data_IF_646524887501
#
_entry.id   IF_646524887501
#
_cell.length_a   1.000
_cell.length_b   1.000
_cell.length_c   1.000
_cell.angle_alpha   90.00
_cell.angle_beta   90.00
_cell.angle_gamma   90.00
#
_symmetry.space_group_name_H-M   'P 1'
#
loop_
_entity.id
_entity.type
_entity.pdbx_description
1 polymer ?
#
# COMPACT_ATOMS: atom_id res chain seq x y z
N UNK A 1 -19.11 17.99 -17.27
CA UNK A 1 -19.85 18.51 -15.91
C UNK A 1 -19.92 19.29 -14.83
N UNK A 2 -19.03 18.56 -14.45
CA UNK A 2 -18.61 18.93 -12.68
C UNK A 2 -18.71 20.65 -12.69
N UNK A 3 -17.39 21.17 -13.49
CA UNK A 3 -16.93 22.65 -14.24
C UNK A 3 -17.69 23.38 -14.30
N UNK A 4 -18.83 23.06 -15.54
CA UNK A 4 -19.93 24.04 -15.74
C UNK A 4 -20.98 23.70 -14.17
N UNK A 5 -21.16 23.08 -13.54
CA UNK A 5 -22.15 23.46 -12.28
C UNK A 5 -21.35 23.84 -11.36
N UNK A 6 -20.24 23.85 -11.33
CA UNK A 6 -19.74 24.70 -10.14
C UNK A 6 -19.27 26.07 -10.47
N UNK A 7 -19.28 26.43 -11.84
CA UNK A 7 -19.07 27.79 -12.34
C UNK A 7 -20.34 28.48 -12.29
N UNK A 8 -21.48 28.28 -12.57
CA UNK A 8 -22.88 28.09 -12.63
C UNK A 8 -23.30 28.46 -10.68
N UNK A 9 -23.16 27.61 -10.22
CA UNK A 9 -23.10 27.55 -8.55
C UNK A 9 -22.32 28.81 -8.50
N UNK A 10 -21.21 29.39 -8.67
CA UNK A 10 -20.60 29.84 -8.08
C UNK A 10 -21.10 31.72 -8.63
N UNK A 11 -21.18 31.75 -10.13
CA UNK A 11 -22.39 33.19 -10.46
C UNK A 11 -23.44 33.45 -9.02
N UNK A 12 -24.11 32.31 -9.37
CA UNK A 12 -25.77 32.60 -8.18
C UNK A 12 -25.49 32.58 -6.67
N UNK A 13 -24.14 32.35 -6.72
CA UNK A 13 -23.73 32.53 -5.10
C UNK A 13 -23.35 34.01 -5.09
N UNK A 14 -22.72 34.63 -6.25
CA UNK A 14 -22.50 35.77 -5.95
C UNK A 14 -23.40 37.08 -6.40
N UNK A 15 -24.15 36.59 -7.50
CA UNK A 15 -25.68 37.54 -7.46
C UNK A 15 -26.81 37.27 -6.04
N UNK A 16 -26.74 36.24 -5.43
CA UNK A 16 -27.05 36.43 -4.16
C UNK A 16 -26.46 37.13 -2.84
N UNK A 17 -25.03 36.98 -2.89
CA UNK A 17 -24.32 37.90 -2.07
C UNK A 17 -24.22 39.10 -2.35
N UNK A 18 -24.08 39.44 -3.57
CA UNK A 18 -23.96 40.96 -4.21
C UNK A 18 -25.46 41.55 -3.93
N UNK A 19 -26.58 40.99 -4.23
CA UNK A 19 -28.04 41.64 -3.63
C UNK A 19 -28.21 41.94 -2.43
N UNK A 20 -27.54 41.00 -1.23
CA UNK A 20 -28.05 40.81 -0.08
C UNK A 20 -26.87 41.98 0.26
N UNK A 21 -25.85 42.16 0.03
CA UNK A 21 -25.05 43.59 0.18
C UNK A 21 -25.30 44.76 -0.12
N UNK A 22 -25.90 44.82 -0.87
CA UNK A 22 -26.73 46.25 -1.66
C UNK A 22 -27.68 46.26 -1.04
N UNK A 23 -28.86 45.60 -0.82
CA UNK A 23 -29.75 46.07 -0.22
C UNK A 23 -29.59 46.32 1.48
N UNK A 24 -28.92 45.63 1.86
CA UNK A 24 -28.23 46.07 3.34
C UNK A 24 -27.08 47.38 3.25
N UNK A 25 -26.66 47.12 2.05
CA UNK A 25 -26.22 48.85 2.24
C UNK A 25 -27.24 50.34 1.93
N UNK A 26 -27.59 50.15 0.98
CA UNK A 26 -28.77 50.69 0.59
C UNK A 26 -29.72 51.81 1.95
N UNK A 27 -30.45 50.36 2.86
CA UNK A 27 -31.29 50.84 4.28
C UNK A 27 -30.24 51.31 4.94
N UNK A 28 -28.41 50.83 5.03
CA UNK A 28 -27.84 51.51 6.00
C UNK A 28 -27.31 52.92 5.63
N UNK A 29 -27.47 53.54 4.21
CA UNK A 29 -27.05 54.00 3.67
C UNK A 29 -27.96 55.30 4.13
N UNK A 30 -29.60 55.01 3.80
CA UNK A 30 -30.74 55.99 4.02
C UNK A 30 -30.70 56.44 5.53
N UNK A 31 -30.32 55.18 6.19
CA UNK A 31 -30.21 55.19 7.65
C UNK A 31 -29.50 56.27 8.55
N UNK A 32 -28.35 56.35 7.62
CA UNK A 32 -27.23 57.86 8.37
C UNK A 32 -27.77 58.54 7.63
N UNK A 33 -28.18 58.81 6.74
CA UNK A 33 -28.98 59.79 6.23
C UNK A 33 -30.61 61.11 6.70
N UNK A 34 -31.24 59.75 7.34
CA UNK A 34 -32.72 60.10 7.59
C UNK A 34 -32.84 60.15 9.26
N UNK A 35 -32.04 59.25 10.03
CA UNK A 35 -32.35 58.79 11.21
C UNK A 35 -33.12 57.45 10.95
N UNK A 36 -33.87 57.28 9.91
CA UNK A 36 -34.44 56.51 10.02
C UNK A 36 -34.63 54.81 10.12
N UNK A 37 -35.02 54.04 11.04
CA UNK A 37 -34.86 52.32 10.97
C UNK A 37 -36.29 52.00 9.90
N UNK A 38 -36.80 52.70 9.83
CA UNK A 38 -38.24 51.92 8.55
C UNK A 38 -37.25 50.82 7.63
N UNK A 39 -36.21 51.56 6.84
CA UNK A 39 -36.00 50.58 5.47
C UNK A 39 -35.49 49.59 6.36
N UNK A 40 -34.79 49.30 7.58
CA UNK A 40 -34.51 48.16 8.22
C UNK A 40 -35.75 46.98 8.49
N UNK A 41 -36.36 48.11 8.76
CA UNK A 41 -37.91 46.99 9.12
C UNK A 41 -38.35 46.24 8.32
N UNK A 42 -38.75 46.74 6.74
CA UNK A 42 -39.23 46.57 6.12
C UNK A 42 -37.72 45.50 5.03
N UNK A 43 -36.63 45.57 5.19
CA UNK A 43 -35.86 44.68 4.72
C UNK A 43 -36.01 43.58 5.64
N UNK A 44 -36.38 42.96 6.89
CA UNK A 44 -36.22 41.99 7.69
C UNK A 44 -37.27 41.59 7.76
N UNK A 45 -38.43 42.00 7.18
CA UNK A 45 -40.25 41.38 6.86
C UNK A 45 -39.92 41.15 5.31
N UNK A 46 -39.51 41.65 4.32
CA UNK A 46 -39.55 41.58 3.17
C UNK A 46 -38.67 42.74 2.36
N UNK A 47 -37.67 41.93 1.86
CA UNK A 47 -36.12 42.84 0.74
C UNK A 47 -36.83 43.37 -0.46
N UNK A 48 -38.60 42.79 -1.40
CA UNK A 48 -38.52 43.03 -2.48
C UNK A 48 -38.70 44.38 -2.49
N UNK A 49 -39.45 45.27 -1.49
CA UNK A 49 -39.69 46.51 -1.70
C UNK A 49 -38.73 47.49 -1.80
N UNK A 50 -37.79 47.11 -0.45
CA UNK A 50 -36.61 47.73 -0.62
C UNK A 50 -35.77 48.11 -2.11
N UNK A 51 -35.67 46.86 -2.55
CA UNK A 51 -35.09 46.72 -4.12
C UNK A 51 -35.93 47.31 -5.17
N UNK A 52 -37.06 47.30 -4.95
CA UNK A 52 -38.03 48.19 -5.64
C UNK A 52 -37.78 49.89 -5.90
N UNK A 53 -37.66 50.27 -4.67
CA UNK A 53 -37.54 51.54 -4.03
C UNK A 53 -35.81 52.19 -4.31
N UNK A 54 -34.99 51.09 -4.11
CA UNK A 54 -33.69 51.30 -4.77
C UNK A 54 -33.50 51.32 -5.93
N UNK A 55 -34.22 50.76 -6.99
CA UNK A 55 -34.24 50.26 -8.61
C UNK A 55 -35.27 52.20 -8.67
N UNK A 56 -36.14 53.04 -8.40
CA UNK A 56 -36.39 53.68 -8.29
C UNK A 56 -35.84 54.64 -8.45
N UNK A 57 -34.86 55.42 -7.26
CA UNK A 57 -34.10 56.07 -7.22
C UNK A 57 -32.43 55.82 -8.14
N UNK A 58 -32.23 54.59 -8.62
CA UNK A 58 -31.75 54.77 -9.70
C UNK A 58 -31.83 55.04 -11.34
N UNK A 59 -33.30 54.77 -11.51
CA UNK A 59 -34.20 55.44 -12.56
C UNK A 59 -34.18 56.60 -12.38
N UNK A 60 -34.08 56.99 -11.46
CA UNK A 60 -34.21 58.64 -11.10
C UNK A 60 -32.92 59.41 -11.40
N UNK A 61 -31.69 58.49 -11.03
CA UNK A 61 -30.64 58.98 -10.86
C UNK A 61 -30.31 60.01 -10.08
N UNK A 62 -30.97 59.67 -9.13
CA UNK A 62 -30.31 60.22 -7.69
C UNK A 62 -29.45 59.14 -7.14
N UNK A 63 -28.13 58.85 -7.68
CA UNK A 63 -26.80 58.31 -6.74
C UNK A 63 -26.56 58.74 -4.78
N UNK A 64 -27.16 59.31 -4.82
CA UNK A 64 -26.49 59.96 -2.83
C UNK A 64 -27.12 58.83 -2.39
N UNK A 65 -27.83 58.05 -2.32
CA UNK A 65 -28.66 56.83 -1.35
C UNK A 65 -27.66 55.74 -2.55
N UNK A 66 -27.72 55.37 -3.23
CA UNK A 66 -27.36 54.12 -4.13
C UNK A 66 -25.65 54.29 -4.43
N UNK A 67 -25.19 54.86 -4.38
CA UNK A 67 -23.07 55.24 -4.80
C UNK A 67 -22.74 53.69 -3.96
N UNK A 68 -22.77 53.91 -2.90
CA UNK A 68 -22.45 53.18 -1.60
C UNK A 68 -22.83 51.54 -1.60
N UNK A 69 -24.30 51.18 -2.23
CA UNK A 69 -24.88 50.28 -2.33
C UNK A 69 -24.65 49.70 -3.20
N UNK A 70 -24.41 50.14 -4.47
CA UNK A 70 -23.59 49.43 -5.85
C UNK A 70 -21.81 48.88 -5.55
N UNK A 71 -21.29 50.22 -5.17
CA UNK A 71 -20.05 49.31 -4.47
C UNK A 71 -20.22 47.82 -3.85
N UNK A 72 -21.22 48.25 -2.12
CA UNK A 72 -20.90 47.04 -1.45
C UNK A 72 -21.62 45.75 -2.49
N UNK A 73 -22.23 45.92 -3.27
CA UNK A 73 -23.15 44.76 -3.92
C UNK A 73 -22.08 44.19 -4.97
N UNK A 74 -21.20 45.05 -5.33
CA UNK A 74 -20.07 44.94 -6.42
C UNK A 74 -19.12 43.51 -5.69
N UNK A 75 -18.68 44.32 -4.58
CA UNK A 75 -17.82 43.59 -3.67
C UNK A 75 -18.03 42.14 -3.29
N UNK A 76 -19.55 42.02 -3.10
CA UNK A 76 -20.33 40.80 -2.82
C UNK A 76 -20.51 40.13 -3.82
N UNK A 77 -20.81 40.44 -5.04
CA UNK A 77 -20.92 39.55 -6.36
C UNK A 77 -19.12 39.11 -6.64
N UNK A 78 -18.28 39.50 -6.47
CA UNK A 78 -16.69 39.16 -6.85
C UNK A 78 -16.44 38.40 -5.69
N UNK A 79 -16.92 38.96 -4.76
CA UNK A 79 -16.10 38.06 -3.00
C UNK A 79 -15.92 36.15 -3.49
N UNK A 80 -16.98 35.97 -3.93
CA UNK A 80 -16.82 33.91 -4.18
C UNK A 80 -15.86 33.86 -5.33
N UNK A 81 -15.52 34.31 -6.17
CA UNK A 81 -14.99 34.51 -7.35
C UNK A 81 -13.46 34.45 -6.85
N UNK A 82 -13.09 35.95 -5.86
CA UNK A 82 -12.05 35.35 -5.89
C UNK A 82 -11.40 34.49 -4.08
N UNK A 83 -12.83 34.28 -3.52
CA UNK A 83 -12.22 33.23 -2.37
C UNK A 83 -12.05 31.82 -3.08
N UNK A 84 -12.69 31.42 -4.70
CA UNK A 84 -11.94 30.03 -5.22
C UNK A 84 -10.57 30.48 -5.79
N UNK A 85 -10.52 31.46 -6.43
CA UNK A 85 -9.18 32.24 -7.05
C UNK A 85 -7.66 31.77 -5.80
N UNK A 86 -8.29 32.19 -4.32
CA UNK A 86 -7.51 31.94 -3.22
C UNK A 86 -7.51 30.84 -2.61
N UNK A 87 -8.64 29.98 -2.76
CA UNK A 87 -8.66 28.84 -2.44
C UNK A 87 -8.10 27.18 -3.53
N UNK A 88 -7.39 27.78 -4.67
CA UNK A 88 -7.28 26.80 -5.97
C UNK A 88 -5.76 26.20 -5.17
N UNK A 89 -5.45 24.86 -4.75
CA UNK A 89 -4.74 24.18 -4.60
C UNK A 89 -3.83 24.48 -5.64
N UNK A 90 -2.55 24.73 -5.47
CA UNK A 90 -1.32 24.91 -6.89
C UNK A 90 -1.19 23.40 -7.02
N UNK A 91 -2.08 22.44 -7.75
CA UNK A 91 -1.67 21.59 -8.33
C UNK A 91 -0.99 21.55 -9.44
N UNK A 92 0.15 22.01 -9.60
CA UNK A 92 1.35 22.40 -10.29
C UNK A 92 1.95 20.93 -10.53
N UNK A 93 1.24 20.02 -11.16
CA UNK A 93 2.64 18.68 -11.51
C UNK A 93 3.16 19.38 -13.15
N UNK A 94 3.95 20.45 -13.12
CA UNK A 94 4.40 20.70 -13.97
C UNK A 94 5.80 19.29 -13.97
N UNK A 95 6.23 19.30 -15.30
CA UNK A 95 7.24 18.21 -15.15
C UNK A 95 8.65 18.80 -14.98
N UNK A 96 8.94 20.19 -14.31
CA UNK A 96 9.93 20.44 -14.04
C UNK A 96 10.91 20.35 -13.14
N UNK A 97 12.08 19.85 -12.78
CA UNK A 97 12.89 19.48 -11.35
C UNK A 97 12.29 20.49 -10.56
N UNK A 98 12.30 19.97 -9.51
CA UNK A 98 11.79 20.44 -7.88
C UNK A 98 13.10 21.42 -7.98
N UNK A 99 13.05 22.48 -7.09
CA UNK A 99 13.55 23.28 -6.52
C UNK A 99 13.47 22.94 -4.83
N UNK A 100 14.86 23.48 -4.64
CA UNK A 100 15.02 23.40 -3.00
C UNK A 100 13.73 23.80 -2.32
N UNK A 101 13.30 25.39 -2.70
CA UNK A 101 11.54 25.42 -2.45
C UNK A 101 10.58 24.46 -2.15
N UNK A 102 10.28 23.96 -3.70
CA UNK A 102 9.31 22.84 -3.81
C UNK A 102 9.66 21.78 -2.75
N UNK A 103 10.63 21.29 -2.45
CA UNK A 103 11.17 20.34 -1.61
C UNK A 103 11.36 20.59 -0.34
N UNK A 104 11.43 21.68 0.15
CA UNK A 104 10.53 22.33 1.52
C UNK A 104 9.56 22.22 1.45
N UNK A 105 8.51 22.39 0.39
CA UNK A 105 6.97 22.87 0.77
C UNK A 105 6.59 21.34 0.94
N UNK A 106 7.03 20.54 -0.23
CA UNK A 106 6.77 19.05 0.08
C UNK A 106 7.15 17.75 1.06
N UNK A 107 8.21 19.15 2.48
CA UNK A 107 8.60 18.30 3.33
C UNK A 107 9.45 16.80 3.95
N UNK A 108 10.19 17.09 1.94
CA UNK A 108 11.32 16.01 2.15
C UNK A 108 12.46 15.91 2.71
N UNK A 109 12.64 16.94 3.59
CA UNK A 109 13.73 17.01 4.45
C UNK A 109 13.75 16.94 5.83
N UNK A 110 12.36 16.79 6.19
CA UNK A 110 11.72 15.80 7.40
C UNK A 110 12.33 14.43 7.17
N UNK A 111 13.46 13.97 8.45
CA UNK A 111 13.53 12.75 8.88
C UNK A 111 12.49 11.82 8.82
N UNK A 112 11.96 11.05 7.84
CA UNK A 112 10.48 10.10 8.57
C UNK A 112 10.22 9.21 7.15
N UNK A 113 9.83 8.00 7.07
CA UNK A 113 10.17 6.89 6.20
C UNK A 113 11.27 6.74 5.66
N UNK A 114 10.80 6.56 4.22
CA UNK A 114 11.96 5.98 3.21
C UNK A 114 12.85 7.02 2.97
N UNK A 115 14.13 6.46 2.93
CA UNK A 115 15.32 7.36 2.56
C UNK A 115 15.51 7.54 0.86
N UNK A 116 14.99 8.44 0.35
CA UNK A 116 15.04 8.55 -1.37
C UNK A 116 16.53 9.07 -2.01
N UNK A 117 17.44 9.64 -1.01
CA UNK A 117 18.71 10.19 -1.68
C UNK A 117 18.89 11.84 -0.95
N UNK A 118 19.81 12.54 -1.78
CA UNK A 118 20.12 14.05 -1.37
C UNK A 118 19.82 14.93 -2.19
N UNK A 119 19.81 16.12 -2.07
CA UNK A 119 19.39 17.11 -2.87
C UNK A 119 20.66 18.37 -2.45
N UNK A 120 20.80 18.33 -3.71
CA UNK A 120 22.62 19.33 -3.14
C UNK A 120 23.62 18.55 -2.93
N UNK A 121 24.60 19.49 -2.75
CA UNK A 121 26.03 18.56 -2.29
C UNK A 121 26.79 18.98 -3.57
N UNK A 122 27.98 18.77 -2.97
CA UNK A 122 29.08 19.13 -4.09
C UNK A 122 29.54 17.57 -3.86
N UNK A 123 30.26 17.31 -5.01
CA UNK A 123 31.01 15.90 -5.47
C UNK A 123 32.51 16.30 -5.50
N UNK A 124 33.34 15.88 -4.46
CA UNK A 124 34.93 16.51 -3.82
C UNK A 124 35.41 14.59 -3.72
N UNK A 125 36.73 14.61 -4.41
CA UNK A 125 37.92 13.84 -4.25
C UNK A 125 38.43 14.00 -2.46
N UNK A 126 38.03 12.56 -2.15
CA UNK A 126 38.79 12.67 -0.75
C UNK A 126 39.66 11.75 -0.55
N UNK A 127 40.58 12.22 -0.18
CA UNK A 127 41.65 10.97 0.18
C UNK A 127 41.23 9.71 0.93
N UNK A 128 41.32 8.61 0.45
CA UNK A 128 40.47 7.41 1.34
C UNK A 128 41.49 6.25 0.73
N UNK A 129 42.53 5.96 0.76
CA UNK A 129 42.81 4.60 0.16
C UNK A 129 42.15 2.83 0.10
N UNK A 130 41.92 2.85 -1.00
CA UNK A 130 40.79 1.71 -1.22
C UNK A 130 41.25 0.89 -2.15
N UNK A 131 41.03 -0.50 -2.06
CA UNK A 131 41.29 -1.56 -3.17
C UNK A 131 40.45 -1.67 -4.04
N UNK A 132 40.09 -1.15 -5.50
CA UNK A 132 39.20 -1.24 -6.34
C UNK A 132 38.51 -2.38 -6.70
N UNK A 133 37.70 -2.95 -6.39
CA UNK A 133 37.85 -4.28 -6.55
C UNK A 133 37.61 -4.69 -7.77
N UNK A 134 37.48 -3.51 -8.60
CA UNK A 134 37.14 -4.00 -10.34
C UNK A 134 38.41 -4.15 -11.11
N UNK A 135 39.40 -3.61 -10.56
CA UNK A 135 40.67 -3.39 -11.16
C UNK A 135 41.49 -3.88 -10.38
N UNK A 136 41.54 -4.69 -9.51
CA UNK A 136 42.97 -4.65 -8.77
C UNK A 136 43.91 -4.00 -8.06
N UNK A 137 43.61 -2.51 -8.53
CA UNK A 137 44.37 -1.63 -8.03
C UNK A 137 44.31 -0.67 -6.87
N UNK A 138 45.05 -0.34 -6.55
CA UNK A 138 44.99 0.84 -5.23
C UNK A 138 44.48 2.32 -5.76
N UNK A 139 43.43 2.89 -5.50
CA UNK A 139 43.18 4.20 -5.48
C UNK A 139 43.17 5.07 -4.56
N UNK A 140 44.28 5.95 -4.76
CA UNK A 140 44.29 7.02 -3.02
C UNK A 140 43.01 7.77 -3.12
N UNK A 141 42.56 8.46 -3.57
CA UNK A 141 41.11 8.99 -3.58
C UNK A 141 39.94 8.34 -4.18
N UNK A 142 38.55 8.76 -3.38
CA UNK A 142 37.18 8.54 -3.74
C UNK A 142 36.45 9.02 -3.99
N UNK A 143 35.27 10.26 -4.95
CA UNK A 143 34.53 10.83 -4.83
C UNK A 143 33.54 10.65 -3.93
N UNK A 144 33.51 11.55 -3.28
CA UNK A 144 32.40 11.33 -1.99
C UNK A 144 31.67 12.08 -1.91
N UNK A 145 30.30 12.51 -2.35
CA UNK A 145 29.52 13.73 -2.06
C UNK A 145 29.41 14.50 -0.53
N UNK A 146 29.82 15.40 -0.29
CA UNK A 146 30.19 16.69 0.54
C UNK A 146 28.73 17.78 0.63
N UNK A 147 27.92 17.56 1.36
CA UNK A 147 26.74 18.25 2.44
C UNK A 147 25.73 18.39 1.00
N UNK A 148 24.78 19.14 0.98
CA UNK A 148 23.25 18.90 0.66
C UNK A 148 22.43 18.07 1.63
N UNK A 149 21.22 18.38 1.55
CA UNK A 149 19.75 17.88 2.76
C UNK A 149 19.54 16.11 2.05
N UNK A 150 19.59 15.72 3.04
CA UNK A 150 18.60 14.07 2.92
C UNK A 150 17.33 14.37 2.80
N UNK A 151 17.01 13.60 1.54
CA UNK A 151 15.51 13.52 1.57
C UNK A 151 14.48 12.20 1.79
N UNK A 152 13.70 12.14 2.52
CA UNK A 152 12.90 11.54 2.84
C UNK A 152 11.44 11.51 2.17
N UNK A 153 10.96 10.27 2.16
CA UNK A 153 9.39 10.18 2.04
C UNK A 153 8.70 9.61 3.21
N UNK A 154 8.13 10.08 3.48
CA UNK A 154 6.80 9.45 4.74
C UNK A 154 5.53 9.56 4.39
N UNK A 155 4.68 8.51 4.67
CA UNK A 155 3.14 8.25 3.97
C UNK A 155 3.28 6.79 3.85
N UNK A 156 2.35 6.25 3.62
CA UNK A 156 1.63 4.88 3.93
C UNK A 156 1.24 4.31 2.97
N UNK A 157 1.42 5.01 1.25
CA UNK A 157 1.11 4.98 -0.04
C UNK A 157 2.23 5.45 -0.83
N UNK A 158 3.49 4.94 -0.50
CA UNK A 158 4.79 5.34 -1.11
C UNK A 158 4.93 4.30 -1.46
N UNK A 159 4.97 4.29 -2.98
CA UNK A 159 5.28 3.27 -4.31
C UNK A 159 6.71 4.13 -5.11
N UNK A 160 7.99 3.80 -4.63
CA UNK A 160 9.26 3.89 -5.47
C UNK A 160 9.63 3.20 -6.44
N UNK A 161 10.21 3.80 -7.48
CA UNK A 161 10.72 3.17 -8.54
C UNK A 161 12.45 3.81 -8.77
N UNK A 162 13.21 2.92 -8.52
CA UNK A 162 14.52 3.37 -8.53
C UNK A 162 15.30 2.85 -10.13
N UNK A 163 15.74 3.75 -10.72
CA UNK A 163 16.51 3.42 -12.07
C UNK A 163 18.00 3.37 -12.39
N UNK A 164 18.64 2.74 -12.38
CA UNK A 164 19.92 2.96 -12.48
C UNK A 164 21.07 1.56 -13.44
N UNK A 165 21.91 1.92 -13.81
CA UNK A 165 22.39 0.65 -14.55
C UNK A 165 23.22 0.23 -13.63
N UNK A 166 23.83 -1.26 -13.85
CA UNK A 166 25.08 -1.95 -12.76
C UNK A 166 26.02 -1.30 -12.47
N UNK A 167 26.06 -1.43 -11.31
CA UNK A 167 27.08 -0.75 -10.65
C UNK A 167 27.42 0.81 -10.51
N UNK A 168 26.30 1.24 -10.80
CA UNK A 168 25.79 2.34 -10.39
C UNK A 168 25.61 3.20 -9.29
N UNK A 169 25.78 1.94 -7.92
CA UNK A 169 25.58 2.51 -6.02
C UNK A 169 24.60 2.29 -5.65
N UNK A 170 23.57 1.46 -6.49
CA UNK A 170 21.90 1.64 -6.29
C UNK A 170 21.80 0.97 -4.86
N UNK A 171 22.23 -0.10 -4.72
CA UNK A 171 22.56 -0.81 -3.62
C UNK A 171 23.04 -0.12 -2.23
N UNK A 172 24.05 0.21 -2.17
CA UNK A 172 25.20 1.41 -1.39
C UNK A 172 24.44 2.40 -1.38
N UNK A 173 24.03 2.99 -1.95
CA UNK A 173 23.13 4.63 -1.91
C UNK A 173 22.22 4.58 -1.36
N UNK A 174 21.38 3.24 -1.46
CA UNK A 174 19.88 4.08 -1.46
C UNK A 174 18.60 2.41 -1.10
N UNK A 175 19.44 1.40 -1.15
CA UNK A 175 19.00 -0.11 -0.82
C UNK A 175 19.74 -0.26 0.62
N UNK A 176 20.79 -0.55 1.09
CA UNK A 176 21.41 -0.71 2.21
C UNK A 176 21.15 0.38 3.01
N UNK A 177 21.29 1.90 2.63
CA UNK A 177 20.93 2.83 3.95
C UNK A 177 19.31 2.29 4.33
N UNK A 178 17.87 2.28 3.80
CA UNK A 178 16.80 1.92 3.90
C UNK A 178 16.91 0.86 5.22
N UNK A 179 17.10 -0.17 4.62
CA UNK A 179 17.65 -1.70 5.40
C UNK A 179 18.31 -1.70 6.98
N UNK A 180 19.09 -0.66 6.97
CA UNK A 180 19.58 -0.07 8.73
C UNK A 180 18.55 0.93 8.87
N UNK A 181 18.35 2.14 8.35
CA UNK A 181 17.76 3.40 9.12
C UNK A 181 15.95 2.68 9.44
N UNK A 182 15.53 2.11 8.41
CA UNK A 182 13.82 1.54 8.45
C UNK A 182 13.54 0.85 9.89
N UNK A 183 13.07 1.70 10.72
CA UNK A 183 12.71 1.37 12.01
C UNK A 183 11.73 -0.14 12.00
N UNK A 184 10.73 -0.53 11.42
CA UNK A 184 10.18 -1.65 10.98
C UNK A 184 10.27 -2.89 10.62
N UNK A 185 9.52 -4.06 10.67
CA UNK A 185 9.58 -4.85 9.39
C UNK A 185 10.27 -4.69 8.06
N UNK A 186 10.89 -5.58 7.19
CA UNK A 186 11.41 -5.26 6.11
C UNK A 186 11.44 -6.89 5.41
N UNK A 187 10.89 -6.80 4.02
CA UNK A 187 10.72 -7.97 3.34
C UNK A 187 11.61 -7.53 2.16
N UNK A 188 12.77 -8.05 1.50
CA UNK A 188 14.12 -7.95 0.72
C UNK A 188 14.53 -9.19 -0.01
N UNK A 189 13.87 -8.65 -1.79
CA UNK A 189 14.52 -9.80 -2.88
C UNK A 189 15.93 -9.46 -2.97
N UNK A 190 17.18 -10.30 -2.40
CA UNK A 190 18.31 -10.38 -2.35
C UNK A 190 18.75 -10.99 -3.44
N UNK A 191 18.81 -10.99 -4.58
CA UNK A 191 19.14 -12.04 -5.13
C UNK A 191 21.02 -12.39 -5.21
N UNK A 192 21.51 -11.13 -4.57
CA UNK A 192 23.10 -11.58 -4.73
C UNK A 192 23.60 -11.64 -2.89
N UNK A 193 22.91 -11.56 -2.16
CA UNK A 193 22.97 -11.64 -0.83
C UNK A 193 23.87 -10.63 -0.11
N UNK A 194 24.01 -9.39 -0.71
CA UNK A 194 25.36 -8.21 -0.62
C UNK A 194 24.11 -7.60 0.71
N UNK A 195 22.76 -7.46 0.82
CA UNK A 195 21.70 -6.56 1.24
C UNK A 195 21.86 -7.09 2.62
N UNK A 196 21.53 -8.62 2.76
CA UNK A 196 21.81 -9.69 3.85
C UNK A 196 22.81 -9.25 4.26
N UNK A 197 24.18 -9.57 3.62
CA UNK A 197 25.43 -9.34 4.44
C UNK A 197 26.20 -8.19 5.06
N UNK A 198 25.77 -7.26 4.66
CA UNK A 198 25.55 -5.50 4.84
C UNK A 198 24.91 -5.26 6.14
N UNK A 199 23.57 -5.73 6.15
CA UNK A 199 22.85 -5.44 6.99
C UNK A 199 22.13 -6.32 8.45
N UNK A 200 22.17 -7.81 7.89
CA UNK A 200 21.67 -8.52 9.27
C UNK A 200 22.40 -8.72 10.49
N UNK A 201 23.53 -8.08 10.46
CA UNK A 201 24.55 -8.16 11.62
C UNK A 201 23.64 -6.92 12.63
N UNK A 202 23.77 -5.43 12.25
CA UNK A 202 23.19 -4.76 12.95
C UNK A 202 21.13 -4.38 13.04
N UNK A 203 20.67 -5.27 11.81
CA UNK A 203 19.12 -5.67 12.22
C UNK A 203 18.77 -6.72 12.96
N UNK A 204 19.93 -7.84 13.58
CA UNK A 204 19.68 -8.65 14.59
C UNK A 204 19.98 -8.33 16.07
N UNK A 205 20.11 -6.61 15.87
CA UNK A 205 19.85 -5.95 17.72
C UNK A 205 18.74 -5.27 17.66
N UNK A 206 17.79 -4.68 16.89
CA UNK A 206 16.89 -4.62 16.65
C UNK A 206 15.55 -5.65 16.36
N UNK A 207 15.86 -6.47 15.59
CA UNK A 207 14.30 -7.39 14.97
C UNK A 207 14.98 -8.58 14.85
N UNK A 208 14.20 -9.58 14.50
CA UNK A 208 14.30 -10.80 14.07
C UNK A 208 14.98 -10.92 12.29
N UNK A 209 15.91 -11.39 12.45
CA UNK A 209 16.29 -11.63 10.67
C UNK A 209 16.04 -13.09 10.71
N UNK A 210 15.83 -13.13 9.31
CA UNK A 210 15.74 -14.41 9.03
C UNK A 210 16.09 -14.69 7.08
N UNK A 211 16.98 -15.60 6.61
CA UNK A 211 17.59 -15.65 5.40
C UNK A 211 16.91 -16.51 4.85
N UNK A 212 15.84 -16.94 3.51
CA UNK A 212 15.79 -17.45 2.96
C UNK A 212 15.67 -17.53 1.42
N UNK A 213 16.75 -18.58 1.54
CA UNK A 213 17.26 -18.92 0.21
C UNK A 213 18.12 -20.50 0.06
N UNK A 214 16.96 -20.91 -0.72
CA UNK A 214 16.25 -22.67 -0.87
C UNK A 214 17.43 -23.42 -1.74
N UNK A 215 18.59 -22.71 -3.04
CA UNK A 215 19.10 -22.87 -3.56
C UNK A 215 20.43 -22.68 -3.28
N UNK A 216 20.91 -22.22 -1.97
CA UNK A 216 22.15 -21.89 -1.48
C UNK A 216 22.89 -23.45 -1.13
N UNK A 217 24.45 -23.96 -1.88
CA UNK A 217 24.62 -25.08 -1.77
C UNK A 217 25.11 -25.54 -0.45
N UNK A 218 25.56 -24.89 0.27
CA UNK A 218 26.01 -25.47 1.85
C UNK A 218 24.64 -25.57 2.70
N UNK A 219 23.58 -25.41 2.19
CA UNK A 219 22.17 -25.59 3.28
C UNK A 219 22.08 -24.09 3.76
N UNK A 220 22.92 -23.32 4.13
CA UNK A 220 22.42 -22.01 4.85
C UNK A 220 21.44 -21.29 5.10
N UNK A 221 20.11 -22.43 4.84
CA UNK A 221 19.12 -21.35 4.51
C UNK A 221 18.10 -21.72 5.30
N UNK A 222 16.65 -20.73 5.97
CA UNK A 222 15.55 -20.86 7.15
C UNK A 222 14.83 -21.87 6.20
N UNK A 223 13.83 -22.70 6.90
CA UNK A 223 12.91 -23.83 6.08
C UNK A 223 11.53 -22.77 5.82
N UNK A 224 10.93 -22.55 5.24
CA UNK A 224 9.34 -21.92 4.59
C UNK A 224 8.79 -23.08 4.24
N UNK A 225 7.29 -23.63 4.95
CA UNK A 225 6.57 -24.14 4.35
C UNK A 225 5.21 -23.33 4.06
N UNK A 226 4.88 -23.01 2.93
CA UNK A 226 3.52 -21.99 2.94
C UNK A 226 1.97 -22.84 3.71
N UNK A 227 2.26 -23.87 3.55
CA UNK A 227 0.68 -24.67 3.82
C UNK A 227 0.70 -24.30 5.49
N UNK A 228 2.09 -23.94 6.33
CA UNK A 228 2.10 -23.37 7.55
C UNK A 228 1.09 -22.35 8.09
N UNK A 229 0.80 -21.68 6.99
CA UNK A 229 -0.75 -20.57 7.08
C UNK A 229 -1.59 -20.22 6.50
N UNK A 230 -2.06 -21.47 5.99
CA UNK A 230 -3.44 -22.12 5.49
C UNK A 230 -4.65 -22.12 6.69
N UNK A 231 -5.73 -21.42 6.95
CA UNK A 231 -6.40 -21.66 7.71
C UNK A 231 -6.61 -23.22 7.83
N UNK A 232 -7.43 -23.78 9.50
CA UNK A 232 -8.26 -24.49 9.69
C UNK A 232 -9.29 -24.67 9.34
N UNK A 233 -9.83 -23.85 9.33
CA UNK A 233 -11.26 -23.37 9.10
C UNK A 233 -11.98 -23.78 7.37
N UNK A 234 -12.91 -24.61 7.08
CA UNK A 234 -12.79 -24.84 5.86
C UNK A 234 -13.05 -23.49 4.57
N UNK A 235 -13.90 -22.47 5.23
CA UNK A 235 -14.27 -21.86 4.32
C UNK A 235 -13.07 -20.70 3.78
N UNK A 236 -12.50 -20.49 5.10
CA UNK A 236 -11.29 -19.67 4.58
C UNK A 236 -9.87 -20.30 3.97
N UNK A 237 -9.88 -21.35 4.57
CA UNK A 237 -8.83 -22.65 4.26
C UNK A 237 -8.84 -22.49 2.35
N UNK A 238 -10.26 -22.81 2.26
CA UNK A 238 -10.16 -22.67 0.46
C UNK A 238 -10.20 -21.40 -0.57
N UNK A 239 -10.22 -20.23 0.43
CA UNK A 239 -9.65 -18.99 0.14
C UNK A 239 -8.16 -18.75 -0.33
N UNK A 240 -7.91 -19.40 0.99
CA UNK A 240 -5.91 -19.24 0.97
C UNK A 240 -5.67 -20.31 -0.25
N UNK A 241 -6.31 -21.55 -0.08
CA UNK A 241 -5.71 -22.40 -1.23
C UNK A 241 -5.17 -21.89 -2.38
N UNK A 242 -6.77 -21.28 -3.00
CA UNK A 242 -7.14 -20.94 -4.18
C UNK A 242 -5.96 -19.38 -4.52
N UNK A 243 -5.55 -18.71 -3.29
CA UNK A 243 -4.41 -17.76 -3.47
C UNK A 243 -3.23 -18.45 -3.62
N UNK A 244 -2.99 -19.21 -2.71
CA UNK A 244 -1.12 -20.15 -3.01
C UNK A 244 -1.92 -20.20 -4.72
N UNK A 245 -2.51 -21.54 -5.19
CA UNK A 245 -2.71 -21.55 -6.93
C UNK A 245 -2.57 -20.13 -7.48
N UNK A 246 -2.91 -18.96 -7.17
CA UNK A 246 -2.79 -18.41 -8.57
C UNK A 246 -1.54 -17.73 -8.35
N UNK A 247 -0.76 -17.52 -6.76
CA UNK A 247 0.77 -16.97 -6.84
C UNK A 247 1.61 -18.08 -7.83
N UNK A 248 1.08 -19.53 -7.59
CA UNK A 248 2.20 -20.51 -8.16
C UNK A 248 2.07 -20.76 -9.59
N UNK A 249 0.62 -20.66 -9.81
CA UNK A 249 0.72 -20.44 -11.48
C UNK A 249 -0.26 -19.32 -11.86
N UNK A 250 0.58 -18.12 -12.35
CA UNK A 250 0.25 -16.88 -12.93
C UNK A 250 -0.45 -16.57 -13.94
N UNK A 251 -1.23 -15.97 -13.90
CA UNK A 251 -1.95 -15.59 -15.55
C UNK A 251 -1.65 -15.53 -16.36
N UNK A 252 -1.65 -16.40 -17.77
CA UNK A 252 -0.95 -15.92 -18.77
C UNK A 252 -1.28 -14.42 -19.38
N UNK A 253 -0.27 -14.08 -20.37
CA UNK A 253 -0.29 -12.98 -21.06
C UNK A 253 -1.65 -13.22 -21.84
N UNK A 254 -2.45 -12.20 -22.37
CA UNK A 254 -3.81 -11.77 -22.81
C UNK A 254 -3.57 -12.46 -24.41
N UNK A 255 -2.57 -13.22 -24.80
CA UNK A 255 -2.75 -13.61 -25.61
C UNK A 255 -2.81 -15.27 -25.44
N UNK A 256 -2.43 -15.79 -24.70
CA UNK A 256 -2.52 -17.36 -24.86
C UNK A 256 -3.36 -17.66 -23.33
N UNK A 257 -3.87 -19.25 -23.95
CA UNK A 257 -4.99 -19.64 -24.02
C UNK A 257 -5.51 -19.98 -22.30
N UNK A 258 -6.05 -19.61 -21.30
CA UNK A 258 -5.93 -19.54 -19.91
C UNK A 258 -6.49 -20.98 -19.03
N UNK A 259 -6.86 -21.55 -19.94
CA UNK A 259 -7.32 -22.65 -19.77
C UNK A 259 -6.62 -23.66 -19.30
N UNK A 260 -5.50 -23.79 -19.87
CA UNK A 260 -4.47 -24.89 -18.83
C UNK A 260 -4.01 -24.41 -17.57
N UNK A 261 -3.90 -23.30 -17.33
CA UNK A 261 -3.52 -22.37 -16.05
C UNK A 261 -4.50 -22.57 -15.20
N UNK A 262 -5.90 -22.39 -15.56
CA UNK A 262 -6.83 -22.41 -14.75
C UNK A 262 -7.32 -23.88 -14.25
N UNK A 263 -7.11 -25.10 -14.85
CA UNK A 263 -7.12 -26.43 -14.84
C UNK A 263 -5.83 -26.54 -13.78
N UNK A 264 -4.94 -26.30 -14.26
CA UNK A 264 -3.50 -26.93 -13.03
C UNK A 264 -4.08 -25.99 -11.74
N UNK A 265 -4.55 -24.29 -11.67
CA UNK A 265 -4.65 -24.11 -10.29
C UNK A 265 -6.20 -25.03 -9.52
N UNK A 266 -7.02 -25.54 -10.29
CA UNK A 266 -8.45 -26.23 -9.87
C UNK A 266 -7.45 -27.52 -9.39
N UNK A 267 -6.96 -28.24 -9.85
CA UNK A 267 -6.51 -29.68 -9.62
C UNK A 267 -5.51 -29.69 -8.36
N UNK A 268 -3.97 -28.40 -8.75
CA UNK A 268 -3.54 -28.09 -7.31
C UNK A 268 -4.77 -27.91 -6.08
N UNK A 269 -5.56 -27.35 -6.29
CA UNK A 269 -6.16 -26.52 -4.87
C UNK A 269 -6.85 -27.60 -4.51
N UNK A 270 -7.50 -28.51 -5.19
CA UNK A 270 -8.09 -29.86 -4.96
C UNK A 270 -7.15 -30.89 -3.73
N UNK A 271 -5.90 -31.22 -4.75
CA UNK A 271 -5.03 -32.33 -3.88
C UNK A 271 -4.70 -31.09 -2.53
N UNK A 272 -4.08 -29.96 -2.79
CA UNK A 272 -3.50 -29.37 -1.39
C UNK A 272 -5.19 -29.18 -0.33
N UNK A 273 -6.52 -28.92 -0.51
CA UNK A 273 -7.19 -29.34 -0.09
C UNK A 273 -7.52 -30.39 0.58
N UNK A 274 -7.73 -31.80 -0.06
CA UNK A 274 -7.53 -32.91 0.99
C UNK A 274 -5.97 -33.32 1.48
N UNK A 275 -4.79 -32.70 1.44
CA UNK A 275 -4.13 -32.73 2.21
C UNK A 275 -3.76 -32.09 3.56
N UNK A 276 -4.67 -31.24 3.27
CA UNK A 276 -4.61 -30.10 4.73
C UNK A 276 -5.77 -30.68 5.40
N UNK A 277 -6.86 -31.08 5.08
CA UNK A 277 -8.40 -31.68 5.99
C UNK A 277 -7.67 -33.32 6.07
N UNK A 278 -7.22 -34.08 5.08
CA UNK A 278 -7.54 -35.29 6.09
C UNK A 278 -6.40 -36.05 6.66
N UNK A 279 -7.33 -36.56 7.79
CA UNK A 279 -6.90 -37.12 9.27
C UNK A 279 -5.21 -38.21 8.57
N UNK A 280 -5.61 -38.25 7.50
CA UNK A 280 -4.73 -39.71 7.11
C UNK A 280 -3.23 -38.83 6.67
N UNK A 281 -3.54 -37.45 6.66
CA UNK A 281 -1.78 -37.11 6.27
C UNK A 281 -1.08 -36.19 7.65
N UNK A 282 -0.42 -36.74 8.20
CA UNK A 282 -0.04 -36.66 9.44
C UNK A 282 0.60 -34.64 9.21
N UNK A 283 0.65 -34.13 10.08
CA UNK A 283 0.28 -32.67 9.86
C UNK A 283 1.99 -31.97 9.45
N UNK A 284 3.32 -32.83 9.56
CA UNK A 284 4.61 -32.56 9.72
C UNK A 284 4.47 -32.60 7.60
N UNK A 285 3.55 -33.72 7.63
CA UNK A 285 3.61 -33.75 6.10
C UNK A 285 3.09 -33.58 4.90
N UNK A 286 2.05 -32.09 5.68
CA UNK A 286 1.12 -30.81 4.82
C UNK A 286 2.00 -29.89 4.13
N UNK A 287 2.87 -30.06 3.22
CA UNK A 287 3.61 -29.85 2.59
C UNK A 287 3.14 -29.40 1.26
N UNK A 288 4.28 -28.43 0.00
CA UNK A 288 4.13 -28.84 -0.94
C UNK A 288 4.88 -30.20 -1.90
N UNK A 289 5.67 -30.93 -0.88
CA UNK A 289 6.27 -32.21 -1.20
C UNK A 289 5.34 -33.11 -1.17
N UNK A 290 4.15 -33.39 -0.50
CA UNK A 290 3.54 -34.39 -0.35
C UNK A 290 2.17 -33.81 -1.46
N UNK A 291 1.78 -32.72 -1.17
CA UNK A 291 1.21 -32.38 -2.90
C UNK A 291 1.33 -33.02 -4.12
N UNK A 292 2.50 -32.85 -4.49
CA UNK A 292 3.78 -33.41 -5.39
C UNK A 292 3.33 -34.61 -5.70
N UNK A 293 3.99 -35.24 -4.25
CA UNK A 293 3.77 -36.87 -4.53
C UNK A 293 2.57 -37.12 -5.50
N UNK A 294 1.64 -36.74 -4.68
CA UNK A 294 0.04 -37.08 -4.63
C UNK A 294 -0.49 -36.69 -6.39
N UNK A 295 0.48 -35.68 -6.91
CA UNK A 295 0.22 -35.50 -8.13
C UNK A 295 0.67 -36.48 -9.30
N UNK A 296 2.04 -36.39 -8.58
CA UNK A 296 2.61 -37.74 -9.54
C UNK A 296 2.73 -38.51 -9.47
N UNK A 297 2.12 -39.15 -8.77
CA UNK A 297 1.44 -40.80 -8.35
C UNK A 297 2.49 -41.43 -8.02
N UNK A 298 2.73 -40.87 -6.98
CA UNK A 298 4.55 -41.62 -6.27
C UNK A 298 3.78 -43.15 -5.49
N UNK A 299 2.74 -42.87 -4.68
CA UNK A 299 1.99 -44.21 -4.41
C UNK A 299 1.20 -44.81 -5.24
N UNK A 300 0.13 -43.81 -5.79
CA UNK A 300 -0.60 -44.65 -6.78
C UNK A 300 -1.19 -43.41 -7.76
N UNK A 301 -1.32 -44.33 -9.53
CA UNK A 301 -1.65 -43.31 -10.32
C UNK A 301 -2.99 -42.17 -9.62
N UNK A 302 -2.71 -40.83 -10.45
CA UNK A 302 -3.27 -39.77 -9.89
C UNK A 302 -4.83 -39.94 -10.02
N UNK A 303 -5.26 -41.10 -11.31
CA UNK A 303 -6.73 -41.12 -11.45
C UNK A 303 -7.11 -42.05 -10.10
N UNK A 304 -6.52 -42.68 -10.20
CA UNK A 304 -6.92 -44.25 -9.28
C UNK A 304 -7.25 -43.14 -7.80
N UNK A 305 -6.08 -42.19 -7.14
CA UNK A 305 -6.57 -41.37 -6.05
C UNK A 305 -7.64 -40.83 -5.91
N UNK A 306 -7.82 -40.06 -7.55
CA UNK A 306 -9.14 -39.14 -7.18
C UNK A 306 -10.31 -40.20 -7.20
N UNK A 307 -9.88 -41.33 -8.20
CA UNK A 307 -11.18 -42.53 -7.51
C UNK A 307 -11.47 -42.81 -6.80
N UNK A 308 -10.50 -43.25 -5.80
CA UNK A 308 -10.56 -43.77 -4.00
C UNK A 308 -11.74 -42.54 -3.57
N UNK A 309 -11.40 -40.99 -4.02
CA UNK A 309 -12.50 -40.17 -2.74
C UNK A 309 -13.60 -40.13 -3.28
N UNK A 310 -14.31 -40.70 -4.28
CA UNK A 310 -15.91 -41.09 -4.12
C UNK A 310 -15.85 -42.69 -3.37
N UNK A 311 -15.41 -43.73 -3.12
CA UNK A 311 -15.56 -44.69 -2.36
C UNK A 311 -15.03 -44.43 -0.49
N UNK A 312 -13.93 -45.31 -0.10
CA UNK A 312 -13.06 -45.25 0.64
C UNK A 312 -12.87 -43.73 1.39
N UNK A 313 -12.43 -42.85 0.66
CA UNK A 313 -11.77 -42.04 1.41
C UNK A 313 -13.00 -40.11 1.33
N UNK A 314 -13.97 -41.12 0.81
CA UNK A 314 -15.46 -40.31 0.90
C UNK A 314 -15.75 -38.99 1.85
N UNK A 315 -15.28 -39.52 3.32
CA UNK A 315 -15.66 -39.25 4.44
C UNK A 315 -14.80 -38.57 5.51
N UNK A 316 -13.59 -38.57 4.13
CA UNK A 316 -12.58 -37.72 4.95
C UNK A 316 -12.42 -36.26 3.78
N UNK A 317 -13.34 -36.26 3.37
CA UNK A 317 -13.01 -34.89 1.74
C UNK A 317 -14.07 -33.98 2.05
N UNK A 318 -14.05 -33.05 2.16
CA UNK A 318 -14.64 -32.09 2.26
C UNK A 318 -15.76 -31.46 0.89
N UNK A 319 -17.19 -31.40 0.41
CA UNK A 319 -17.60 -30.74 -0.38
C UNK A 319 -16.79 -30.06 -1.60
N UNK A 320 -15.65 -29.24 -1.30
CA UNK A 320 -15.41 -28.35 -1.80
C UNK A 320 -13.91 -29.46 -2.24
N UNK A 321 -13.10 -30.20 -1.83
CA UNK A 321 -12.29 -31.28 -2.04
C UNK A 321 -12.70 -32.12 -3.35
N UNK A 322 -14.11 -32.67 -3.12
CA UNK A 322 -14.83 -33.23 -3.90
C UNK A 322 -15.27 -33.07 -5.14
N UNK A 323 -15.60 -31.69 -4.87
CA UNK A 323 -16.70 -30.65 -6.28
C UNK A 323 -15.01 -30.76 -7.39
N UNK A 324 -13.83 -29.82 -6.75
CA UNK A 324 -12.66 -29.77 -7.64
C UNK A 324 -12.17 -31.01 -8.13
N UNK A 325 -12.15 -32.20 -7.69
CA UNK A 325 -11.21 -33.42 -7.83
C UNK A 325 -11.80 -34.38 -9.03
N UNK A 326 -13.25 -34.67 -8.39
CA UNK A 326 -14.38 -35.58 -9.45
C UNK A 326 -14.14 -35.30 -10.84
N UNK A 327 -14.49 -34.01 -11.35
CA UNK A 327 -14.34 -33.76 -13.06
C UNK A 327 -13.20 -34.45 -13.68
N UNK A 328 -12.15 -34.33 -12.87
CA UNK A 328 -11.09 -34.83 -13.58
C UNK A 328 -10.94 -36.14 -13.52
N UNK A 329 -11.81 -37.46 -12.72
CA UNK A 329 -11.99 -38.55 -13.55
C UNK A 329 -12.48 -39.26 -14.70
N UNK A 330 -13.80 -37.80 -15.51
CA UNK A 330 -14.47 -37.82 -16.25
C UNK A 330 -14.14 -37.46 -17.70
N UNK A 331 -12.78 -36.33 -17.86
CA UNK A 331 -12.34 -35.79 -18.92
C UNK A 331 -11.45 -36.48 -19.78
N UNK A 332 -11.47 -36.03 -21.33
CA UNK A 332 -10.69 -37.12 -22.06
C UNK A 332 -9.25 -37.50 -21.87
N UNK A 333 -8.85 -38.74 -22.25
CA UNK A 333 -7.69 -39.31 -21.77
C UNK A 333 -5.79 -38.53 -21.72
N UNK A 334 -6.20 -37.69 -22.83
CA UNK A 334 -4.90 -36.75 -23.47
C UNK A 334 -5.23 -35.44 -22.92
N UNK A 335 -6.41 -35.24 -22.52
CA UNK A 335 -6.29 -33.92 -21.20
C UNK A 335 -5.86 -34.39 -19.93
N UNK A 336 -6.00 -35.57 -19.78
CA UNK A 336 -6.01 -36.20 -18.71
C UNK A 336 -4.17 -36.12 -18.33
N UNK A 337 -3.89 -36.19 -19.19
CA UNK A 337 -1.88 -36.45 -19.29
C UNK A 337 -1.33 -35.15 -19.50
N UNK A 338 -1.90 -34.51 -20.15
CA UNK A 338 -1.69 -32.66 -20.19
C UNK A 338 -1.39 -32.13 -18.95
N UNK A 339 -2.84 -32.04 -18.32
CA UNK A 339 -2.85 -31.35 -17.13
C UNK A 339 -1.71 -31.90 -16.12
N UNK A 340 -1.42 -33.16 -15.88
CA UNK A 340 -0.71 -33.46 -14.92
C UNK A 340 0.96 -32.99 -15.06
N UNK A 341 1.59 -33.15 -16.52
CA UNK A 341 2.33 -32.77 -17.05
C UNK A 341 2.58 -31.03 -16.66
N UNK A 342 1.56 -30.14 -17.27
CA UNK A 342 2.02 -29.16 -17.23
C UNK A 342 2.20 -28.52 -15.80
N UNK A 343 1.38 -29.13 -14.75
CA UNK A 343 1.31 -28.79 -13.29
C UNK A 343 2.37 -29.59 -12.95
N UNK A 344 3.41 -30.56 -12.84
CA UNK A 344 4.19 -31.44 -12.49
C UNK A 344 5.91 -30.51 -13.07
N UNK A 345 5.69 -29.89 -14.10
CA UNK A 345 6.22 -28.84 -14.47
C UNK A 345 6.78 -27.45 -14.13
N UNK A 346 5.80 -26.80 -13.96
CA UNK A 346 5.59 -25.30 -13.04
C UNK A 346 6.16 -25.54 -11.58
N UNK A 347 5.51 -26.66 -11.08
CA UNK A 347 6.28 -27.00 -9.54
C UNK A 347 7.39 -27.95 -9.49
N UNK A 348 8.22 -28.69 -10.55
CA UNK A 348 9.43 -28.79 -10.50
C UNK A 348 10.33 -27.53 -10.87
N UNK A 349 10.18 -26.95 -11.53
CA UNK A 349 10.20 -25.49 -11.65
C UNK A 349 10.66 -24.72 -10.03
N UNK A 350 9.40 -24.79 -9.60
CA UNK A 350 9.25 -24.12 -8.00
C UNK A 350 10.39 -24.64 -7.12
N UNK A 351 10.26 -26.08 -7.16
CA UNK A 351 10.92 -26.54 -6.63
C UNK A 351 12.81 -27.20 -6.73
N UNK A 352 12.97 -27.15 -7.93
CA UNK A 352 14.53 -27.33 -8.35
C UNK A 352 15.18 -26.18 -8.17
N UNK A 353 14.41 -24.71 -7.96
CA UNK A 353 15.12 -23.35 -7.10
C UNK A 353 15.05 -23.57 -5.78
N UNK A 354 14.92 -25.02 -4.98
CA UNK A 354 14.95 -24.83 -3.71
C UNK A 354 15.69 -26.11 -3.33
N UNK A 355 16.68 -27.09 -4.32
CA UNK A 355 17.39 -28.22 -3.49
C UNK A 355 18.71 -27.49 -4.32
N UNK A 356 19.62 -27.34 -3.49
CA UNK A 356 20.93 -28.24 -4.16
C UNK A 356 20.78 -29.80 -4.19
N UNK A 357 21.64 -30.28 -4.72
CA UNK A 357 22.10 -31.92 -4.77
C UNK A 357 23.13 -31.86 -3.09
N UNK A 358 22.68 -32.26 -2.01
CA UNK A 358 22.82 -32.39 -0.88
C UNK A 358 23.84 -33.73 -0.96
N UNK A 359 25.72 -33.21 -0.88
CA UNK A 359 26.43 -34.42 -0.65
C UNK A 359 25.64 -35.27 0.73
N UNK A 360 25.67 -36.52 0.60
CA UNK A 360 25.67 -37.80 1.99
C UNK A 360 26.61 -37.68 2.60
N UNK A 361 27.04 -36.67 3.60
CA UNK A 361 28.04 -36.32 4.53
C UNK A 361 27.56 -36.09 5.65
N UNK A 362 27.70 -36.50 7.08
CA UNK A 362 26.64 -35.79 8.57
C UNK A 362 27.18 -34.67 9.03
N UNK A 363 26.22 -33.32 9.14
CA UNK A 363 26.04 -32.73 9.94
C UNK A 363 25.37 -32.16 9.81
N UNK A 364 23.41 -32.36 9.72
CA UNK A 364 22.94 -31.29 9.50
C UNK A 364 22.88 -30.10 10.44
N UNK A 365 23.67 -29.27 10.45
CA UNK A 365 22.94 -27.93 11.16
C UNK A 365 21.82 -27.67 11.14
N UNK A 366 20.94 -27.71 11.94
CA UNK A 366 19.37 -27.55 12.36
C UNK A 366 19.20 -26.31 11.66
N UNK A 367 18.60 -26.49 10.51
CA UNK A 367 18.26 -25.31 9.70
C UNK A 367 16.56 -24.72 10.70
N UNK A 368 16.73 -23.37 11.30
CA UNK A 368 15.32 -22.96 12.31
C UNK A 368 14.28 -22.50 10.76
N UNK A 369 13.13 -23.09 11.42
CA UNK A 369 12.23 -22.36 10.66
C UNK A 369 11.53 -21.61 10.81
N UNK A 370 11.34 -20.75 9.62
CA UNK A 370 10.29 -19.90 9.87
C UNK A 370 9.53 -19.50 10.75
N UNK A 371 9.34 -18.76 11.87
CA UNK A 371 8.46 -18.67 12.51
C UNK A 371 7.42 -18.02 12.14
N UNK A 372 6.10 -18.81 12.41
CA UNK A 372 4.68 -18.52 12.16
C UNK A 372 3.92 -16.48 12.58
N UNK A 373 5.06 -16.36 13.78
CA UNK A 373 4.83 -15.13 14.41
C UNK A 373 5.52 -14.04 13.42
N UNK A 374 6.47 -14.43 12.31
CA UNK A 374 6.72 -13.12 12.06
C UNK A 374 5.94 -12.64 10.32
N UNK A 375 5.03 -13.95 9.83
CA UNK A 375 4.63 -13.49 8.57
C UNK A 375 2.64 -13.36 9.25
N UNK A 376 2.14 -13.50 10.37
CA UNK A 376 1.03 -13.52 10.75
C UNK A 376 0.24 -12.04 11.35
N UNK A 377 1.46 -10.80 11.78
CA UNK A 377 0.60 -9.68 12.08
C UNK A 377 -0.07 -9.12 11.47
N UNK A 378 -0.98 -8.92 10.69
CA UNK A 378 -2.33 -8.20 10.23
C UNK A 378 -3.37 -9.38 10.59
N UNK A 379 -4.25 -8.93 11.34
CA UNK A 379 -5.63 -8.66 11.72
C UNK A 379 -5.86 -8.80 12.96
N UNK A 380 -5.67 -8.35 14.12
CA UNK A 380 -5.77 -8.14 15.74
C UNK A 380 -5.53 -7.05 16.32
N UNK A 381 -5.35 -5.88 15.63
CA UNK A 381 -5.26 -4.65 16.57
C UNK A 381 -5.39 -3.11 16.02
N UNK A 382 -6.92 -3.36 15.66
CA UNK A 382 -7.37 -2.03 15.18
C UNK A 382 -8.81 -2.04 15.88
N UNK A 383 -9.25 -2.03 16.61
CA UNK A 383 -10.32 -2.30 17.68
C UNK A 383 -10.11 -1.77 18.88
N UNK A 384 -9.22 -1.11 19.51
CA UNK A 384 -8.70 -0.38 20.36
C UNK A 384 -9.01 1.04 20.57
N UNK A 385 -9.13 1.56 19.66
CA UNK A 385 -8.93 3.17 19.92
C UNK A 385 -10.05 4.44 19.00
N UNK A 386 -11.25 3.80 20.37
CA UNK A 386 -12.01 4.99 20.62
C UNK A 386 -13.52 4.43 21.47
N UNK A 387 -13.00 4.32 22.94
CA UNK A 387 -14.38 5.16 23.64
C UNK A 387 -13.78 5.83 25.00
N UNK A 388 -13.24 6.50 25.41
CA UNK A 388 -12.74 7.32 26.75
C UNK A 388 -13.12 8.46 26.92
N UNK A 389 -13.85 9.41 26.03
CA UNK A 389 -14.19 10.47 27.11
C UNK A 389 -15.16 10.20 28.41
N UNK A 390 -15.06 10.65 29.59
CA UNK A 390 -15.23 10.91 31.15
C UNK A 390 -14.48 11.27 32.08
N UNK A 391 -15.00 12.34 32.02
CA UNK A 391 -15.01 13.12 33.66
C UNK A 391 -13.44 12.78 34.19
N UNK A 392 -12.90 14.75 33.87
CA UNK A 392 -12.29 15.55 34.82
C UNK A 392 -12.51 15.11 36.22
N UNK A 393 -12.51 14.35 37.16
CA UNK A 393 -13.30 14.42 38.98
C UNK A 393 -11.79 14.47 39.44
N UNK A 394 -11.77 15.86 40.00
CA UNK A 394 -10.71 15.77 40.23
C UNK A 394 -11.05 15.63 42.16
N UNK A 395 -10.06 14.28 42.51
CA UNK A 395 -9.65 14.47 43.62
C UNK A 395 -8.10 14.23 43.81
N UNK A 396 -7.23 15.79 44.67
CA UNK A 396 -6.28 15.29 45.41
C UNK A 396 -6.38 14.19 46.72
N UNK A 397 -5.03 13.81 46.68
CA UNK A 397 -4.95 13.26 47.89
C UNK A 397 -3.37 13.90 48.07
N UNK A 398 -2.77 14.53 49.02
CA UNK A 398 -1.87 13.65 50.08
C UNK A 398 -1.18 15.45 51.13
N UNK A 399 -1.01 14.89 52.24
CA UNK A 399 -0.93 15.75 53.34
C UNK A 399 -1.68 16.26 54.32
N UNK A 400 -1.89 16.40 55.58
CA UNK A 400 -1.20 15.63 56.86
C UNK A 400 -0.75 16.39 57.68
N UNK A 401 -1.05 16.40 59.27
CA UNK A 401 -1.01 17.16 60.08
C UNK A 401 -1.86 17.83 60.87
N UNK A 402 -2.15 16.99 62.04
CA UNK A 402 -2.05 17.58 63.46
C UNK A 402 -3.19 18.35 64.14
N UNK A 403 -3.33 18.20 65.24
CA UNK A 403 -4.75 19.17 65.55
C UNK A 403 -6.02 19.00 66.17
#
# INVERSE_FOLDING_TARGET
>A
MQKIATAIFMVLMGMALGALLFTVTYAATDWVRTGSHVLFDQLNANPVPVMHLAWADVAARDFGRVQYALAAGFVGFLSPLLGVFLMRPTTRNDSRFMTMRDISKARLTKAGGVFIGRAGGKLAEVFRPHRDPRIGKISLTRPKLIGGRKLWVDGDDVGGFVIGPPRSGKGASIIIPNALVWPHSLVVLDLRGETYAATAGYRSTMSQVVRFAPADPDGKTACYNPMDFISLDSAQRDIDLRNIAAALFPRPPSNADPYWVNDARLLFTGIASYVMESPSVPNEKKTFGTILEIMNGAEQPLLEFIGSLRQERRRECSHFTLQTLLPYRHGAVSQRTAHAGHVAQHLRHSQAQARPHLPLSGRAARADRIPRSIVQRSHHTDDELHVGKLAASGRASSAGAVG
#
